data_IF_035831284899
#
_entry.id   IF_035831284899
#
_cell.length_a   1.000
_cell.length_b   1.000
_cell.length_c   1.000
_cell.angle_alpha   90.00
_cell.angle_beta   90.00
_cell.angle_gamma   90.00
#
_symmetry.space_group_name_H-M   'P 1'
#
loop_
_entity.id
_entity.type
_entity.pdbx_description
1 polymer ?
#
# COMPACT_ATOMS: atom_id res chain seq x y z
N UNK A 1 -4.74 0.26 -1.00
CA UNK A 1 -2.70 0.76 -1.28
C UNK A 1 -1.73 -0.05 -0.73
N UNK A 2 -2.20 -0.98 -0.12
CA UNK A 2 -1.36 -1.93 0.36
C UNK A 2 -1.32 -2.73 -0.86
N UNK A 3 -2.26 -3.12 -1.40
CA UNK A 3 -2.07 -3.67 -2.75
C UNK A 3 -0.74 -3.05 -3.73
N UNK A 4 -0.03 -1.60 -3.49
CA UNK A 4 0.67 -1.46 -4.02
C UNK A 4 2.24 -2.26 -3.68
N UNK A 5 2.00 -1.73 -2.02
CA UNK A 5 3.46 -1.95 -1.40
C UNK A 5 3.48 -3.53 -1.89
N UNK A 6 2.55 -4.56 -1.77
CA UNK A 6 2.67 -5.84 -1.72
C UNK A 6 2.69 -6.56 -3.50
N UNK A 7 2.49 -5.39 -4.28
CA UNK A 7 3.04 -5.60 -5.48
C UNK A 7 4.68 -5.58 -5.80
N UNK A 8 5.19 -4.25 -5.08
CA UNK A 8 6.56 -4.40 -5.11
C UNK A 8 7.00 -4.90 -3.93
N UNK A 9 6.88 -5.92 -3.34
CA UNK A 9 7.84 -6.34 -2.04
C UNK A 9 8.90 -7.26 -2.70
N UNK A 10 8.58 -7.97 -3.81
CA UNK A 10 9.64 -9.16 -4.35
C UNK A 10 10.26 -8.06 -5.27
N UNK A 11 10.38 -6.74 -5.74
CA UNK A 11 11.25 -6.06 -6.91
C UNK A 11 11.65 -5.13 -6.07
N UNK A 12 11.42 -4.81 -4.64
CA UNK A 12 12.70 -4.20 -4.16
C UNK A 12 12.72 -4.12 -2.49
N UNK A 13 13.84 -3.85 -2.10
CA UNK A 13 14.42 -4.02 -0.56
C UNK A 13 13.33 -3.11 0.23
N UNK A 14 13.19 -2.08 -0.20
CA UNK A 14 12.45 -0.96 0.86
C UNK A 14 10.93 -1.91 0.88
N UNK A 15 10.45 -2.44 0.26
CA UNK A 15 8.81 -2.82 0.30
C UNK A 15 9.30 -3.85 1.09
N UNK A 16 10.34 -5.12 0.96
CA UNK A 16 10.48 -5.99 1.54
C UNK A 16 10.45 -5.94 3.19
N UNK A 17 10.91 -5.01 3.86
CA UNK A 17 11.41 -4.58 4.89
C UNK A 17 9.67 -4.23 5.50
N UNK A 18 8.82 -4.12 4.89
CA UNK A 18 7.94 -3.59 5.34
C UNK A 18 6.17 -4.40 5.88
N UNK A 19 6.82 -6.14 5.58
CA UNK A 19 6.22 -7.59 5.11
C UNK A 19 7.27 -8.62 6.14
N UNK A 20 7.47 -7.90 7.05
CA UNK A 20 8.39 -9.10 8.15
C UNK A 20 8.10 -9.92 8.96
N UNK A 21 6.86 -10.14 9.21
CA UNK A 21 5.88 -10.82 10.27
C UNK A 21 4.76 -11.91 9.37
N UNK A 22 5.11 -12.95 9.20
CA UNK A 22 4.26 -14.21 9.15
C UNK A 22 2.80 -14.57 9.96
N UNK A 23 1.60 -14.30 9.89
CA UNK A 23 0.55 -14.33 10.91
C UNK A 23 -0.06 -15.97 10.40
N UNK A 24 0.00 -16.60 11.27
CA UNK A 24 -0.55 -18.21 10.76
C UNK A 24 -1.91 -18.42 11.48
N UNK A 25 -3.34 -18.76 11.33
CA UNK A 25 -4.37 -19.04 11.45
C UNK A 25 -4.59 -20.04 11.06
N UNK A 26 -5.23 -21.21 12.06
CA UNK A 26 -5.75 -22.23 11.92
C UNK A 26 -6.88 -22.35 12.28
N UNK A 27 -7.86 -22.76 11.02
CA UNK A 27 -9.46 -22.77 11.40
C UNK A 27 -10.06 -24.09 10.85
N UNK A 28 -11.09 -24.09 11.90
CA UNK A 28 -11.67 -25.27 11.82
C UNK A 28 -13.14 -24.77 10.62
N UNK A 29 -13.09 -26.12 9.85
CA UNK A 29 -14.89 -25.86 9.18
C UNK A 29 -15.65 -26.50 10.22
N UNK A 30 -17.52 -25.85 9.88
CA UNK A 30 -18.69 -26.78 10.58
C UNK A 30 -18.41 -27.95 10.04
N UNK A 31 -18.12 -28.42 9.15
CA UNK A 31 -18.08 -29.81 8.71
C UNK A 31 -16.89 -30.25 9.76
N UNK A 32 -16.15 -29.86 10.47
CA UNK A 32 -15.03 -30.00 11.19
C UNK A 32 -13.46 -30.77 10.65
N UNK A 33 -13.36 -30.23 9.57
CA UNK A 33 -12.11 -30.11 8.60
C UNK A 33 -11.78 -29.19 9.29
N UNK A 34 -9.93 -28.99 9.62
CA UNK A 34 -9.25 -27.84 9.88
C UNK A 34 -8.06 -27.30 8.82
N UNK A 35 -8.30 -26.33 8.12
CA UNK A 35 -7.53 -25.02 7.41
C UNK A 35 -5.97 -24.69 8.16
N UNK A 36 -4.99 -24.51 7.55
CA UNK A 36 -4.26 -23.45 8.03
C UNK A 36 -4.16 -22.95 6.77
N UNK A 37 -3.87 -21.24 7.30
CA UNK A 37 -3.67 -19.91 6.53
C UNK A 37 -3.25 -19.34 6.83
N UNK A 38 -1.69 -18.85 5.82
CA UNK A 38 -0.85 -17.53 6.12
C UNK A 38 -0.71 -16.43 5.55
N UNK A 39 -0.50 -15.38 6.04
CA UNK A 39 -0.31 -13.83 5.27
C UNK A 39 0.80 -13.31 5.94
N UNK A 40 1.14 -12.87 5.16
CA UNK A 40 2.63 -11.55 5.38
C UNK A 40 2.07 -10.33 6.42
N UNK A 41 2.31 -9.73 7.34
CA UNK A 41 1.53 -8.96 7.88
C UNK A 41 2.57 -7.49 7.39
N UNK A 42 1.62 -6.64 6.74
CA UNK A 42 2.24 -5.31 5.87
C UNK A 42 2.64 -4.34 7.37
N UNK A 43 3.19 -3.72 7.60
CA UNK A 43 3.61 -2.94 8.99
C UNK A 43 4.13 -1.50 8.11
N UNK A 44 4.39 -0.54 9.51
CA UNK A 44 4.62 1.01 8.95
C UNK A 44 3.30 1.83 8.91
N UNK A 45 3.50 2.85 8.43
CA UNK A 45 2.91 4.06 8.96
C UNK A 45 2.57 4.83 7.52
N UNK A 46 1.38 4.78 6.93
CA UNK A 46 1.30 5.70 5.59
C UNK A 46 0.46 6.78 5.75
N UNK A 47 0.47 7.97 4.69
CA UNK A 47 0.18 9.35 4.67
C UNK A 47 -0.21 9.28 2.93
N UNK A 48 -1.43 8.40 2.69
CA UNK A 48 -1.90 8.37 1.61
C UNK A 48 -1.98 9.74 0.66
N UNK A 49 -2.28 11.04 1.26
CA UNK A 49 -1.93 12.40 0.40
C UNK A 49 -0.66 12.97 0.32
N UNK A 50 0.78 12.17 0.59
CA UNK A 50 2.00 11.82 -0.06
C UNK A 50 2.11 12.13 -1.70
N UNK A 51 1.28 10.97 -1.82
CA UNK A 51 0.91 10.76 -3.55
C UNK A 51 -0.36 11.39 -4.08
N UNK A 52 -0.99 12.31 -3.25
CA UNK A 52 -2.16 13.04 -4.51
C UNK A 52 -1.67 14.42 -4.99
N UNK A 53 -0.40 14.67 -4.69
CA UNK A 53 0.50 15.90 -5.56
C UNK A 53 0.84 15.01 -7.11
N UNK A 54 0.79 13.85 -6.60
CA UNK A 54 1.69 13.32 -8.24
C UNK A 54 0.41 13.41 -9.24
N UNK A 55 -1.31 13.33 -8.88
CA UNK A 55 -2.50 13.16 -9.48
C UNK A 55 -2.77 14.61 -10.30
N UNK A 56 -3.16 14.57 -11.44
CA UNK A 56 -3.70 15.64 -11.52
C UNK A 56 -5.49 16.12 -11.24
N UNK A 57 -6.11 17.05 -11.35
CA UNK A 57 -7.25 17.13 -11.32
C UNK A 57 -8.04 16.69 -11.58
N UNK A 58 -8.25 16.02 -12.71
CA UNK A 58 -8.92 15.05 -13.63
C UNK A 58 -8.99 13.69 -13.17
N UNK A 59 -7.73 13.15 -12.39
CA UNK A 59 -7.44 12.08 -11.91
C UNK A 59 -7.82 11.88 -10.38
N UNK A 60 -7.46 12.19 -9.81
CA UNK A 60 -7.85 13.05 -8.30
C UNK A 60 -8.77 14.06 -7.81
N UNK A 61 -10.46 13.98 -7.83
CA UNK A 61 -10.87 14.81 -7.72
C UNK A 61 -10.77 15.43 -6.27
N UNK A 62 -10.56 16.54 -5.45
CA UNK A 62 -10.97 16.85 -4.27
C UNK A 62 -12.46 17.81 -4.38
N UNK A 63 -13.02 17.32 -2.86
CA UNK A 63 -14.30 18.21 -2.77
C UNK A 63 -14.88 18.27 -1.23
N UNK A 64 -15.59 18.98 -0.93
CA UNK A 64 -16.67 19.20 0.20
C UNK A 64 -17.99 18.56 0.11
N UNK A 65 -18.39 17.89 1.08
CA UNK A 65 -19.71 17.13 1.20
C UNK A 65 -20.07 17.24 2.88
N UNK A 66 -20.77 18.77 3.10
CA UNK A 66 -21.45 18.83 4.08
C UNK A 66 -20.09 19.08 5.17
N UNK A 67 -19.20 19.68 5.28
CA UNK A 67 -18.31 20.24 5.84
C UNK A 67 -17.17 19.31 5.87
N UNK A 68 -17.09 17.90 4.92
CA UNK A 68 -15.95 16.81 5.29
C UNK A 68 -15.32 16.81 3.96
N UNK A 69 -13.88 17.13 3.36
CA UNK A 69 -13.12 16.93 2.35
C UNK A 69 -13.18 15.61 2.40
N UNK A 70 -13.59 15.52 0.69
CA UNK A 70 -13.45 14.21 0.31
C UNK A 70 -12.43 13.82 -0.90
N UNK A 71 -11.77 12.97 -1.03
CA UNK A 71 -10.98 12.82 -2.44
C UNK A 71 -11.53 11.20 -2.86
N UNK A 72 -11.52 11.67 -4.04
CA UNK A 72 -12.26 10.24 -5.34
C UNK A 72 -11.36 9.94 -6.19
N UNK A 73 -10.82 9.30 -6.34
CA UNK A 73 -10.09 8.78 -7.18
C UNK A 73 -9.98 7.31 -7.87
N UNK A 74 -10.18 7.04 -9.34
CA UNK A 74 -10.31 5.79 -10.33
C UNK A 74 -9.10 4.80 -9.44
N UNK A 75 -9.91 3.28 -9.00
CA UNK A 75 -8.65 2.62 -8.19
C UNK A 75 -7.49 1.92 -9.36
N UNK A 76 -7.91 2.02 -10.30
CA UNK A 76 -6.53 1.27 -11.50
C UNK A 76 -6.03 2.30 -11.73
N UNK A 77 -6.41 3.87 -11.72
CA UNK A 77 -5.54 5.11 -11.84
C UNK A 77 -4.75 4.99 -10.72
N UNK A 78 -4.97 5.03 -9.39
CA UNK A 78 -4.16 4.73 -8.57
C UNK A 78 -3.55 3.70 -8.22
N UNK A 79 -3.62 3.00 -8.10
CA UNK A 79 -2.55 1.77 -8.59
C UNK A 79 -1.53 1.37 -9.65
N UNK A 80 -1.71 1.70 -10.52
CA UNK A 80 -0.40 1.87 -12.15
C UNK A 80 0.44 2.81 -11.37
N UNK A 81 -0.17 4.39 -11.34
CA UNK A 81 0.62 5.50 -10.82
C UNK A 81 1.46 5.20 -9.83
N UNK A 82 0.58 5.23 -8.82
CA UNK A 82 1.06 4.40 -7.87
C UNK A 82 2.52 3.32 -7.69
N UNK A 83 2.15 2.10 -8.28
CA UNK A 83 3.21 1.36 -8.22
C UNK A 83 4.63 1.51 -9.27
N UNK A 84 4.32 3.05 -10.30
CA UNK A 84 5.23 3.34 -11.37
C UNK A 84 5.96 4.68 -10.10
N UNK A 85 5.81 5.39 -9.41
CA UNK A 85 5.88 6.34 -8.34
C UNK A 85 6.59 5.47 -7.37
N UNK A 86 6.17 4.44 -6.92
CA UNK A 86 6.95 3.57 -5.83
C UNK A 86 8.06 2.90 -6.50
N UNK A 87 8.26 2.60 -7.72
CA UNK A 87 9.50 1.87 -8.08
C UNK A 87 11.05 3.35 -8.03
N UNK A 88 10.37 4.54 -8.30
CA UNK A 88 11.20 6.11 -8.47
C UNK A 88 11.38 5.75 -6.77
N UNK A 89 10.86 5.28 -6.05
CA UNK A 89 11.18 5.73 -4.70
C UNK A 89 9.96 6.18 -3.88
N UNK A 90 9.04 7.26 -4.90
CA UNK A 90 7.77 8.06 -4.28
C UNK A 90 6.66 6.89 -3.37
N UNK A 91 6.90 7.50 -2.38
CA UNK A 91 5.80 6.31 -1.27
C UNK A 91 5.03 6.90 -0.57
N UNK A 92 3.89 6.57 -0.22
CA UNK A 92 2.88 7.43 0.86
C UNK A 92 3.81 6.96 1.88
N UNK A 93 4.36 5.48 2.58
CA UNK A 93 5.08 5.19 3.51
C UNK A 93 5.75 6.55 4.57
N UNK A 94 5.45 6.76 5.71
CA UNK A 94 5.92 7.70 6.80
C UNK A 94 7.14 7.08 7.50
N UNK A 95 6.84 5.45 7.60
CA UNK A 95 7.55 4.71 8.41
C UNK A 95 7.55 3.52 8.29
N UNK A 96 8.74 2.82 7.84
CA UNK A 96 10.51 3.67 8.10
C UNK A 96 10.35 4.70 6.81
N UNK A 97 11.39 5.02 7.40
CA UNK A 97 11.42 6.61 6.44
C UNK A 97 12.27 5.95 4.88
N UNK A 98 11.38 6.43 3.82
CA UNK A 98 11.87 5.81 2.60
C UNK A 98 12.84 6.58 1.66
N UNK A 99 13.89 6.50 2.55
CA UNK A 99 15.06 7.38 1.96
C UNK A 99 15.60 6.32 0.61
N UNK A 100 16.21 7.70 -0.39
CA UNK A 100 15.93 7.60 -1.68
C UNK A 100 17.01 6.05 -2.28
N UNK A 101 17.78 5.67 -1.32
CA UNK A 101 18.95 5.00 -1.41
C UNK A 101 18.52 3.25 -0.85
N UNK A 102 17.20 2.94 -0.05
CA UNK A 102 16.62 2.14 0.04
C UNK A 102 16.01 1.51 -1.01
N UNK A 103 15.75 2.78 -1.89
CA UNK A 103 14.57 1.52 -3.54
C UNK A 103 15.77 1.62 -4.32
N UNK A 104 17.04 1.83 -4.02
CA UNK A 104 18.61 1.24 -5.14
C UNK A 104 18.97 0.14 -4.89
N UNK A 105 18.57 0.09 -4.09
CA UNK A 105 19.59 -0.98 -2.59
C UNK A 105 19.77 -2.62 -3.49
#
# INVERSE_FOLDING_TARGET
>A
MHCVESALWKENGYYHKLFRDEVRHCDKTATGETGQHGYQRRSGQIYAPKLARHFTPDELIEDGIEGLDVCAIRARTLIDKAIALGREGETMTIWPVPWRWSFHS
#
